data_IF_485697667812
#
_entry.id   IF_485697667812
#
_cell.length_a   1.000
_cell.length_b   1.000
_cell.length_c   1.000
_cell.angle_alpha   90.00
_cell.angle_beta   90.00
_cell.angle_gamma   90.00
#
_symmetry.space_group_name_H-M   'P 1'
#
loop_
_entity.id
_entity.type
_entity.pdbx_description
1 polymer ?
#
# COMPACT_ATOMS: atom_id res chain seq x y z
N UNK A 1 -96.84 17.44 1.28
CA UNK A 1 -95.27 17.16 2.45
C UNK A 1 -94.98 16.27 2.47
N UNK A 2 -93.75 15.47 1.89
CA UNK A 2 -93.00 15.92 1.16
C UNK A 2 -92.25 14.37 -0.02
N UNK A 3 -92.64 14.81 -1.01
CA UNK A 3 -91.95 13.43 -2.21
C UNK A 3 -90.68 12.98 -2.34
N UNK A 4 -89.66 13.34 -1.75
CA UNK A 4 -88.51 13.50 -1.97
C UNK A 4 -87.80 12.43 -1.49
N UNK A 5 -88.20 11.89 -0.49
CA UNK A 5 -87.12 10.69 0.13
C UNK A 5 -86.55 9.55 -0.63
N UNK A 6 -87.43 8.80 -1.12
CA UNK A 6 -87.13 7.64 -1.81
C UNK A 6 -86.50 6.96 -3.03
N UNK A 7 -85.89 8.12 -3.83
CA UNK A 7 -85.37 7.96 -4.75
C UNK A 7 -83.87 7.77 -4.91
N UNK A 8 -83.03 7.75 -3.55
CA UNK A 8 -81.52 7.71 -3.42
C UNK A 8 -81.29 6.91 -2.28
N UNK A 9 -81.72 5.65 -2.45
CA UNK A 9 -81.58 4.80 -1.50
C UNK A 9 -81.10 3.28 -2.71
N UNK A 10 -81.68 3.40 -4.18
CA UNK A 10 -81.39 2.43 -5.29
C UNK A 10 -79.74 2.02 -5.85
N UNK A 11 -79.01 3.24 -5.67
CA UNK A 11 -77.97 3.54 -7.20
C UNK A 11 -76.89 3.22 -5.99
N UNK A 12 -77.03 2.93 -4.73
CA UNK A 12 -75.56 2.69 -3.78
C UNK A 12 -75.09 0.83 -3.85
N UNK A 13 -75.83 0.06 -4.38
CA UNK A 13 -75.78 -1.50 -4.19
C UNK A 13 -74.68 -2.46 -5.33
N UNK A 14 -74.53 -1.77 -6.41
CA UNK A 14 -73.95 -1.74 -7.60
C UNK A 14 -72.89 -1.88 -8.02
N UNK A 15 -71.96 -0.46 -6.99
CA UNK A 15 -70.79 -0.37 -6.99
C UNK A 15 -69.73 -1.23 -6.23
N UNK A 16 -70.17 -2.02 -5.33
CA UNK A 16 -68.90 -3.14 -4.62
C UNK A 16 -69.04 -4.47 -4.90
N UNK A 17 -69.68 -4.39 -5.97
CA UNK A 17 -68.71 -6.24 -6.73
C UNK A 17 -68.04 -6.30 -7.45
N UNK A 18 -66.84 -5.44 -8.00
CA UNK A 18 -65.53 -5.24 -8.69
C UNK A 18 -64.10 -4.72 -8.35
N UNK A 19 -64.54 -4.79 -7.15
CA UNK A 19 -62.61 -4.56 -6.73
C UNK A 19 -62.23 -5.56 -6.32
N UNK A 20 -62.58 -6.77 -6.39
CA UNK A 20 -61.78 -8.39 -6.03
C UNK A 20 -61.43 -9.44 -7.07
N UNK A 21 -60.47 -8.58 -8.30
CA UNK A 21 -60.20 -9.32 -8.77
C UNK A 21 -58.54 -8.74 -9.50
N UNK A 22 -57.26 -8.57 -8.85
CA UNK A 22 -56.13 -8.00 -9.24
C UNK A 22 -55.12 -7.87 -8.11
N UNK A 23 -55.21 -8.78 -7.34
CA UNK A 23 -54.02 -8.78 -6.55
C UNK A 23 -53.03 -9.87 -7.52
N UNK A 24 -52.28 -9.95 -8.46
CA UNK A 24 -51.37 -10.94 -9.15
C UNK A 24 -50.15 -10.57 -8.09
N UNK A 25 -49.96 -11.98 -6.98
CA UNK A 25 -49.25 -11.65 -6.50
C UNK A 25 -48.00 -11.87 -7.26
N UNK A 26 -46.99 -10.55 -6.69
CA UNK A 26 -45.64 -9.97 -7.34
C UNK A 26 -44.94 -11.14 -6.64
N UNK A 27 -44.70 -12.63 -6.49
CA UNK A 27 -43.79 -13.09 -5.65
C UNK A 27 -42.30 -12.08 -6.33
N UNK A 28 -41.43 -11.69 -4.86
CA UNK A 28 -40.61 -11.40 -5.29
C UNK A 28 -39.64 -12.61 -5.45
N UNK A 29 -39.24 -12.69 -6.81
CA UNK A 29 -38.40 -13.81 -7.16
C UNK A 29 -37.20 -14.01 -6.15
N UNK A 30 -37.04 -15.22 -5.09
CA UNK A 30 -35.98 -15.59 -4.40
C UNK A 30 -35.00 -15.71 -5.07
N UNK A 31 -33.99 -14.71 -5.07
CA UNK A 31 -33.15 -14.87 -5.59
C UNK A 31 -31.74 -15.86 -4.47
N UNK A 32 -32.21 -17.03 -5.09
CA UNK A 32 -31.42 -18.20 -4.28
C UNK A 32 -29.88 -17.28 -4.30
N UNK A 33 -29.64 -17.12 -3.16
CA UNK A 33 -28.58 -17.18 -2.79
C UNK A 33 -27.14 -17.79 -2.89
N UNK A 34 -26.60 -17.75 -4.15
CA UNK A 34 -25.72 -18.99 -4.47
C UNK A 34 -24.71 -19.41 -3.31
N UNK A 35 -24.90 -20.13 -3.07
CA UNK A 35 -23.90 -20.80 -1.64
C UNK A 35 -22.26 -20.92 -2.13
N UNK A 36 -21.51 -20.27 -1.56
CA UNK A 36 -20.35 -19.79 -1.98
C UNK A 36 -19.28 -20.08 -0.83
N UNK A 37 -18.04 -20.41 -1.05
CA UNK A 37 -16.80 -20.65 -0.41
C UNK A 37 -15.61 -19.37 -0.62
N UNK A 38 -15.39 -18.53 0.71
CA UNK A 38 -14.80 -17.32 0.47
C UNK A 38 -13.44 -17.83 1.31
N UNK A 39 -12.48 -17.70 0.55
CA UNK A 39 -10.84 -17.67 1.36
C UNK A 39 -9.88 -16.73 0.87
N UNK A 40 -9.23 -16.32 2.07
CA UNK A 40 -8.17 -15.33 1.85
C UNK A 40 -6.60 -16.67 2.17
N UNK A 41 -5.97 -16.24 1.21
CA UNK A 41 -4.79 -17.03 1.48
C UNK A 41 -3.66 -16.45 0.98
N UNK A 42 -2.55 -16.95 1.51
CA UNK A 42 -1.29 -16.34 1.23
C UNK A 42 -0.42 -17.18 0.58
N UNK A 43 0.71 -16.83 -0.52
CA UNK A 43 1.64 -17.03 -0.73
C UNK A 43 3.30 -16.83 -0.09
N UNK A 44 4.22 -17.47 -0.06
CA UNK A 44 5.58 -16.97 0.59
C UNK A 44 6.52 -17.38 -0.35
N UNK A 45 7.88 -16.72 -1.05
CA UNK A 45 9.04 -16.84 -1.19
C UNK A 45 9.73 -15.78 -0.06
N UNK A 46 10.56 -16.75 -0.21
CA UNK A 46 12.16 -16.50 0.94
C UNK A 46 13.20 -15.73 -0.27
N UNK A 47 13.54 -14.76 -0.03
CA UNK A 47 15.33 -14.37 -0.81
C UNK A 47 15.91 -13.94 0.10
N UNK A 48 17.23 -14.14 -0.44
CA UNK A 48 18.36 -13.23 -0.03
C UNK A 48 18.75 -11.89 -1.07
N UNK A 49 18.29 -11.03 0.10
CA UNK A 49 18.53 -9.25 -1.18
C UNK A 49 20.08 -9.22 -1.65
N UNK A 50 19.84 -8.84 -2.74
CA UNK A 50 21.08 -8.25 -3.54
C UNK A 50 21.37 -7.22 -3.91
N UNK A 51 20.29 -6.53 -3.65
CA UNK A 51 20.28 -4.72 -3.77
C UNK A 51 19.65 -3.93 -2.57
N UNK A 52 19.81 -2.86 -2.22
CA UNK A 52 19.57 -2.02 -1.40
C UNK A 52 19.02 -0.50 -1.90
N UNK A 53 18.31 0.50 -1.09
CA UNK A 53 17.95 1.44 -1.52
C UNK A 53 17.84 2.27 -0.16
N UNK A 54 18.86 3.88 0.44
CA UNK A 54 18.69 4.23 0.88
C UNK A 54 18.29 5.92 0.37
N UNK A 55 17.28 6.52 1.15
CA UNK A 55 17.68 8.25 1.27
C UNK A 55 18.54 9.35 1.46
N UNK A 56 18.62 9.88 1.00
CA UNK A 56 19.98 11.01 0.98
C UNK A 56 19.46 12.41 0.83
N UNK A 57 19.73 13.34 2.27
CA UNK A 57 19.08 14.11 2.46
C UNK A 57 20.19 15.67 1.90
N UNK A 58 20.31 16.36 1.81
CA UNK A 58 20.74 17.58 1.22
C UNK A 58 20.26 18.86 1.84
N UNK A 59 20.60 19.69 2.74
CA UNK A 59 20.07 21.00 3.38
C UNK A 59 20.82 22.00 3.78
N UNK A 60 20.45 23.37 2.95
CA UNK A 60 20.91 24.47 3.43
C UNK A 60 20.08 25.80 3.40
N UNK A 61 20.54 26.05 5.00
CA UNK A 61 19.63 27.55 4.97
C UNK A 61 20.79 28.83 4.52
N UNK A 62 19.87 29.90 4.49
CA UNK A 62 20.48 31.33 4.01
C UNK A 62 19.47 31.96 4.32
N UNK A 63 19.64 33.40 3.74
CA UNK A 63 19.27 34.93 4.21
C UNK A 63 17.87 34.92 3.40
N UNK A 64 18.71 34.38 2.32
CA UNK A 64 17.49 33.97 0.91
C UNK A 64 17.27 33.07 0.39
N UNK A 65 16.09 32.66 -0.10
CA UNK A 65 15.98 31.65 -1.33
C UNK A 65 16.67 31.22 -1.74
N UNK A 66 17.37 32.12 -3.01
CA UNK A 66 18.55 31.81 -4.35
C UNK A 66 19.55 31.42 -3.65
N UNK A 67 20.18 31.89 -2.36
CA UNK A 67 21.13 31.54 -1.79
C UNK A 67 21.39 29.95 -0.92
N UNK A 68 19.99 29.64 -0.59
CA UNK A 68 19.51 28.81 0.36
C UNK A 68 19.80 27.20 -0.48
N UNK A 69 19.01 27.82 -1.73
CA UNK A 69 19.01 26.79 -3.44
C UNK A 69 20.29 27.08 -4.12
N UNK A 70 21.50 27.70 -4.16
CA UNK A 70 22.70 27.35 -4.66
C UNK A 70 23.36 26.90 -3.56
N UNK A 71 23.61 26.44 -2.37
CA UNK A 71 24.31 25.98 -1.86
C UNK A 71 23.69 24.49 -1.38
N UNK A 72 22.50 24.06 -1.60
CA UNK A 72 22.26 22.83 -1.51
C UNK A 72 22.41 21.80 -3.45
N UNK A 73 22.51 23.04 -4.35
CA UNK A 73 22.90 22.48 -5.59
C UNK A 73 24.34 22.04 -5.34
N UNK A 74 24.88 22.86 -4.86
CA UNK A 74 26.63 22.86 -4.96
C UNK A 74 27.13 21.55 -3.60
N UNK A 75 26.13 21.05 -2.71
CA UNK A 75 25.82 19.93 -1.63
C UNK A 75 25.61 18.72 -2.95
N UNK A 76 24.87 18.74 -3.47
CA UNK A 76 24.06 17.89 -4.16
C UNK A 76 25.33 17.40 -5.71
N UNK A 77 25.92 18.02 -6.24
CA UNK A 77 26.98 18.40 -7.43
C UNK A 77 27.77 17.33 -6.44
N UNK A 78 28.52 17.36 -5.35
CA UNK A 78 29.52 16.73 -4.37
C UNK A 78 29.07 15.90 -4.23
N UNK A 79 27.75 15.09 -3.83
CA UNK A 79 27.65 13.88 -3.47
C UNK A 79 26.90 13.01 -4.64
N UNK A 80 26.65 13.62 -5.65
CA UNK A 80 26.62 13.11 -7.07
C UNK A 80 28.33 12.35 -7.16
N UNK A 81 29.34 13.28 -7.61
CA UNK A 81 30.14 12.97 -7.60
C UNK A 81 31.13 11.79 -6.79
N UNK A 82 30.44 12.20 -5.52
CA UNK A 82 31.36 11.13 -4.86
C UNK A 82 30.33 9.42 -4.68
N UNK A 83 28.94 9.80 -4.81
CA UNK A 83 28.85 8.54 -5.70
C UNK A 83 28.97 7.50 -6.94
N UNK A 84 29.53 8.19 -7.33
CA UNK A 84 29.91 8.24 -8.89
C UNK A 84 31.22 7.43 -8.71
N UNK A 85 32.11 8.10 -7.95
CA UNK A 85 33.19 7.53 -7.44
C UNK A 85 32.97 6.15 -6.73
N UNK A 86 32.40 5.64 -5.87
CA UNK A 86 31.69 4.52 -4.87
C UNK A 86 31.09 3.39 -6.07
N UNK A 87 31.09 3.77 -7.53
CA UNK A 87 30.32 2.74 -8.22
C UNK A 87 29.25 2.73 -7.91
N UNK A 88 28.19 3.59 -7.58
CA UNK A 88 26.48 4.16 -7.62
C UNK A 88 26.25 5.41 -9.08
N UNK A 89 26.18 4.69 -10.47
CA UNK A 89 25.75 5.90 -11.29
C UNK A 89 24.63 6.57 -10.97
N UNK A 90 24.62 8.13 -11.91
CA UNK A 90 23.34 8.91 -11.42
C UNK A 90 22.34 8.77 -11.57
N UNK A 91 21.75 7.62 -12.87
CA UNK A 91 20.34 7.06 -13.17
C UNK A 91 19.97 6.28 -11.74
N UNK A 92 20.93 5.81 -10.55
CA UNK A 92 20.54 5.09 -9.75
C UNK A 92 20.71 6.05 -8.11
N UNK A 93 20.47 7.10 -8.38
CA UNK A 93 20.26 8.34 -7.75
C UNK A 93 19.32 9.58 -7.88
N UNK A 94 18.10 9.04 -8.50
CA UNK A 94 17.24 10.10 -8.91
C UNK A 94 16.96 10.68 -7.80
N UNK A 95 15.98 12.19 -8.08
CA UNK A 95 15.50 13.06 -7.27
C UNK A 95 14.49 12.59 -6.76
N UNK A 96 14.15 12.72 -5.36
CA UNK A 96 12.51 12.27 -4.72
C UNK A 96 12.09 13.68 -4.34
N UNK A 97 12.42 14.55 -3.83
CA UNK A 97 12.16 15.44 -3.74
C UNK A 97 12.83 16.42 -3.93
N UNK A 98 12.35 18.05 -3.93
CA UNK A 98 13.04 18.99 -4.02
C UNK A 98 12.16 20.37 -3.13
N UNK A 99 12.61 21.29 -2.41
CA UNK A 99 11.60 22.17 -1.61
C UNK A 99 12.70 23.57 -0.93
N UNK A 100 11.84 24.88 -1.42
CA UNK A 100 12.20 25.72 -0.94
C UNK A 100 11.01 26.62 0.03
N UNK A 101 11.86 26.49 1.39
CA UNK A 101 10.65 26.96 2.34
C UNK A 101 11.34 28.51 2.69
N UNK A 102 9.95 29.43 3.53
CA UNK A 102 11.10 30.37 4.46
C UNK A 102 10.59 29.39 6.02
N UNK A 103 11.95 29.69 6.87
CA UNK A 103 11.51 29.17 7.74
C UNK A 103 11.52 30.47 8.48
N UNK A 104 10.14 30.29 9.52
CA UNK A 104 9.63 31.26 10.32
C UNK A 104 9.82 31.01 11.68
N UNK A 105 10.27 31.37 13.24
CA UNK A 105 10.52 31.20 14.23
C UNK A 105 9.70 32.52 14.95
N UNK A 106 9.29 31.64 15.94
CA UNK A 106 8.12 32.78 17.11
C UNK A 106 8.97 33.49 17.72
N UNK A 107 9.18 35.12 18.11
CA UNK A 107 9.13 35.94 18.75
C UNK A 107 8.27 35.89 20.08
N UNK A 108 8.47 35.55 21.28
CA UNK A 108 7.91 35.85 22.50
C UNK A 108 8.03 37.12 23.18
N UNK A 109 8.71 37.91 22.47
CA UNK A 109 8.95 39.19 23.18
C UNK A 109 8.57 40.35 22.34
N UNK A 110 8.35 39.41 20.93
CA UNK A 110 7.61 40.96 20.17
C UNK A 110 6.01 40.03 19.79
N UNK A 111 5.59 39.05 20.13
CA UNK A 111 4.20 37.87 20.10
C UNK A 111 4.04 37.94 18.46
N UNK A 112 5.19 37.58 17.99
CA UNK A 112 4.46 37.56 16.55
C UNK A 112 6.11 36.73 15.67
N UNK A 113 5.67 35.71 14.66
CA UNK A 113 6.43 35.23 13.53
C UNK A 113 7.39 35.88 13.40
N UNK A 114 8.65 35.86 13.19
CA UNK A 114 9.72 36.14 12.21
C UNK A 114 10.47 35.61 11.16
N UNK A 115 10.61 36.00 9.94
CA UNK A 115 10.96 35.57 8.70
C UNK A 115 12.54 35.19 9.34
N UNK A 116 13.24 34.24 9.58
CA UNK A 116 14.27 34.37 10.25
C UNK A 116 15.48 33.47 8.64
N UNK A 117 15.36 33.12 7.42
CA UNK A 117 15.56 33.26 6.29
C UNK A 117 15.31 32.16 5.93
N UNK A 118 15.33 31.43 4.64
CA UNK A 118 14.92 30.23 3.98
C UNK A 118 15.73 29.27 4.06
N UNK A 119 15.55 28.11 3.84
CA UNK A 119 16.13 26.28 4.29
C UNK A 119 15.26 26.09 2.33
N UNK A 120 16.78 25.50 2.12
CA UNK A 120 16.63 24.76 0.36
C UNK A 120 16.81 22.74 1.18
N UNK A 121 15.70 21.75 0.80
CA UNK A 121 15.92 20.36 0.84
C UNK A 121 15.83 19.71 -0.10
N UNK A 122 16.99 18.96 -0.39
CA UNK A 122 16.94 18.29 -1.31
C UNK A 122 17.30 16.42 -0.86
N UNK A 123 16.41 15.73 -1.36
CA UNK A 123 16.04 14.52 -1.31
C UNK A 123 16.06 13.68 -2.45
N UNK A 124 17.09 12.43 -2.29
CA UNK A 124 17.40 11.47 -3.36
C UNK A 124 17.14 10.53 -2.62
N UNK A 125 17.30 9.22 -3.63
CA UNK A 125 16.88 7.99 -3.11
C UNK A 125 18.18 7.25 -3.98
N UNK A 126 19.39 6.83 -3.17
CA UNK A 126 20.37 5.59 -3.48
C UNK A 126 20.22 4.34 -4.09
N UNK A 127 20.40 3.86 -5.24
CA UNK A 127 20.20 2.59 -5.28
C UNK A 127 21.50 1.89 -6.00
N UNK A 128 21.80 1.08 -4.77
CA UNK A 128 23.13 0.51 -4.91
C UNK A 128 22.87 -1.11 -5.22
N UNK A 129 22.93 -1.44 -6.61
CA UNK A 129 22.79 -2.99 -7.41
C UNK A 129 23.75 -3.63 -6.45
N UNK A 130 24.87 -3.89 -5.56
CA UNK A 130 25.73 -4.65 -5.30
C UNK A 130 25.91 -4.35 -3.71
N UNK A 131 25.53 -4.89 -3.16
CA UNK A 131 25.57 -5.19 -1.53
C UNK A 131 26.65 -4.82 -0.62
N UNK A 132 27.88 -4.95 -1.08
CA UNK A 132 29.55 -5.08 -0.86
C UNK A 132 29.33 -3.23 -1.48
N UNK A 133 28.71 -2.58 -1.94
CA UNK A 133 29.08 -1.34 -2.28
C UNK A 133 28.22 -0.19 -1.05
N UNK A 134 27.27 -0.87 -0.38
CA UNK A 134 26.31 0.01 -0.09
C UNK A 134 27.32 0.88 1.18
N UNK A 135 27.77 0.34 2.55
CA UNK A 135 29.11 0.84 3.10
C UNK A 135 29.72 2.35 2.66
N UNK A 136 29.76 2.00 1.53
CA UNK A 136 31.16 2.88 0.79
C UNK A 136 30.15 3.95 0.24
N UNK A 137 29.14 3.82 -0.15
CA UNK A 137 27.99 4.38 -1.08
C UNK A 137 27.42 5.55 -0.08
N UNK A 138 27.07 4.62 1.26
CA UNK A 138 26.51 5.64 2.68
C UNK A 138 28.10 6.84 2.98
N UNK A 139 28.85 6.16 2.98
CA UNK A 139 30.33 6.29 3.82
C UNK A 139 30.76 7.78 2.76
N UNK A 140 30.58 7.76 1.78
CA UNK A 140 30.97 8.32 0.21
C UNK A 140 29.31 9.75 -0.02
N UNK A 141 28.78 9.77 0.50
CA UNK A 141 27.39 10.40 0.88
C UNK A 141 27.79 11.63 2.01
N UNK A 142 27.77 11.10 2.86
CA UNK A 142 28.34 11.26 4.07
C UNK A 142 29.68 12.28 4.20
N UNK A 143 30.67 11.73 3.90
CA UNK A 143 31.86 12.51 3.08
C UNK A 143 31.66 13.86 2.77
N UNK A 144 30.97 13.11 1.46
CA UNK A 144 30.61 14.39 0.50
C UNK A 144 29.87 15.69 0.88
N UNK A 145 28.95 15.67 2.16
CA UNK A 145 27.99 16.32 2.93
C UNK A 145 26.86 16.68 3.15
N UNK A 146 26.20 15.09 2.49
CA UNK A 146 24.90 14.75 2.87
C UNK A 146 24.50 14.90 4.26
N UNK A 147 23.46 16.32 4.81
CA UNK A 147 22.94 16.55 6.50
C UNK A 147 22.68 14.84 7.06
N UNK A 148 21.90 14.18 5.65
CA UNK A 148 20.75 12.61 6.53
C UNK A 148 21.31 11.93 5.52
N UNK A 149 21.58 10.65 6.02
CA UNK A 149 20.94 8.98 5.07
C UNK A 149 20.06 8.72 6.31
N UNK A 150 18.95 8.13 5.23
CA UNK A 150 17.38 7.86 5.87
C UNK A 150 17.34 6.15 5.40
N UNK A 151 16.76 5.40 6.39
CA UNK A 151 15.59 4.36 5.63
C UNK A 151 16.72 3.68 4.79
N UNK A 152 17.56 2.59 5.54
CA UNK A 152 18.42 1.51 4.31
C UNK A 152 17.36 0.14 4.23
N UNK A 153 16.87 0.36 2.93
CA UNK A 153 15.42 -0.97 2.38
C UNK A 153 16.80 -2.00 1.63
N UNK A 154 17.01 -3.03 2.17
CA UNK A 154 16.98 -3.75 1.27
C UNK A 154 16.14 -4.81 0.25
N UNK A 155 16.40 -5.37 -0.92
CA UNK A 155 15.40 -5.83 -1.99
C UNK A 155 15.78 -6.53 -3.16
N UNK A 156 15.65 -7.46 -3.53
CA UNK A 156 16.11 -8.13 -4.44
C UNK A 156 15.60 -7.74 -5.98
N UNK A 157 17.02 -7.74 -6.54
CA UNK A 157 16.57 -7.73 -8.40
C UNK A 157 15.70 -8.73 -9.04
N UNK A 158 15.55 -9.60 -8.61
CA UNK A 158 14.15 -10.47 -9.04
C UNK A 158 12.98 -10.27 -7.90
N UNK A 159 12.59 -9.10 -7.52
CA UNK A 159 11.69 -8.58 -6.55
C UNK A 159 10.04 -9.29 -7.48
N UNK A 160 9.88 -8.95 -8.53
CA UNK A 160 8.81 -9.23 -9.11
C UNK A 160 8.43 -10.28 -9.49
N UNK A 161 9.61 -10.95 -10.21
CA UNK A 161 9.40 -12.19 -10.60
C UNK A 161 8.73 -13.20 -9.55
N UNK A 162 9.53 -12.82 -8.12
CA UNK A 162 9.59 -13.85 -7.04
C UNK A 162 8.20 -13.61 -6.03
N UNK A 163 7.65 -11.98 -6.60
CA UNK A 163 6.21 -11.69 -6.60
C UNK A 163 5.29 -12.58 -7.34
N UNK A 164 5.81 -12.67 -8.86
CA UNK A 164 4.88 -13.40 -9.28
C UNK A 164 4.55 -15.15 -8.49
N UNK A 165 5.70 -15.77 -8.28
CA UNK A 165 5.75 -16.95 -7.94
C UNK A 165 4.65 -16.74 -6.64
N UNK A 166 5.07 -16.17 -5.74
CA UNK A 166 4.24 -15.71 -4.01
C UNK A 166 2.88 -15.56 -4.54
N UNK A 167 2.62 -15.08 -5.94
CA UNK A 167 1.06 -14.87 -6.48
C UNK A 167 0.69 -16.14 -6.81
N UNK A 168 1.44 -16.95 -7.41
CA UNK A 168 0.71 -18.25 -7.76
C UNK A 168 0.61 -19.00 -6.65
N UNK A 169 1.44 -18.93 -6.16
CA UNK A 169 1.36 -20.17 -4.79
C UNK A 169 0.35 -19.38 -3.90
N UNK A 170 -0.22 -18.41 -3.66
CA UNK A 170 -1.30 -18.15 -2.96
C UNK A 170 -2.47 -18.19 -3.42
N UNK A 171 -2.98 -18.28 -4.94
CA UNK A 171 -4.08 -18.91 -5.32
C UNK A 171 -4.05 -20.67 -5.39
N UNK A 172 -2.96 -20.98 -5.36
CA UNK A 172 -2.75 -22.63 -5.41
C UNK A 172 -3.67 -22.65 -3.54
N UNK A 173 -3.11 -22.31 -2.85
CA UNK A 173 -3.08 -22.25 -1.39
C UNK A 173 -4.86 -22.04 -1.12
N UNK A 174 -5.38 -20.89 -2.06
CA UNK A 174 -6.56 -20.61 -2.05
C UNK A 174 -7.38 -21.45 -2.70
N UNK A 175 -7.22 -22.12 -3.35
CA UNK A 175 -7.85 -23.46 -3.95
C UNK A 175 -7.86 -24.83 -3.22
N UNK A 176 -6.56 -25.17 -2.70
CA UNK A 176 -6.62 -26.29 -1.61
C UNK A 176 -7.58 -25.81 -0.14
N UNK A 177 -7.35 -24.54 0.45
CA UNK A 177 -8.03 -24.25 1.43
C UNK A 177 -9.45 -24.36 1.28
N UNK A 178 -9.90 -23.60 -0.13
CA UNK A 178 -11.48 -23.74 -0.58
C UNK A 178 -12.12 -25.06 -0.66
N UNK A 179 -11.21 -26.07 -1.49
CA UNK A 179 -11.46 -27.46 -1.34
C UNK A 179 -11.94 -28.26 -0.26
N UNK A 180 -10.87 -28.08 0.80
CA UNK A 180 -11.27 -28.51 2.62
C UNK A 180 -12.24 -28.43 2.82
N UNK A 181 -12.26 -26.70 2.75
CA UNK A 181 -13.87 -26.38 3.68
C UNK A 181 -14.65 -26.56 3.02
N UNK A 182 -15.01 -27.21 1.55
CA UNK A 182 -15.94 -27.75 0.42
C UNK A 182 -16.99 -29.07 1.18
N UNK A 183 -15.42 -29.56 1.10
CA UNK A 183 -15.54 -31.44 1.53
C UNK A 183 -16.14 -30.89 3.29
N UNK A 184 -15.57 -30.60 3.88
CA UNK A 184 -15.92 -30.08 5.37
C UNK A 184 -17.22 -29.62 5.52
N UNK A 185 -17.95 -29.21 4.87
CA UNK A 185 -19.41 -28.60 4.60
C UNK A 185 -20.38 -29.71 3.79
N UNK A 186 -19.87 -30.95 3.78
CA UNK A 186 -20.54 -31.77 3.28
C UNK A 186 -21.10 -31.69 1.56
N UNK A 187 -20.06 -30.79 0.41
CA UNK A 187 -19.94 -30.72 -0.83
C UNK A 187 -18.78 -30.66 -1.77
N UNK A 188 -19.14 -30.15 -2.36
CA UNK A 188 -17.61 -29.69 -3.43
C UNK A 188 -17.14 -28.52 -3.65
N UNK A 189 -15.82 -28.06 -3.95
CA UNK A 189 -15.79 -26.99 -4.53
C UNK A 189 -16.12 -26.82 -6.31
N UNK A 190 -16.69 -25.73 -6.51
CA UNK A 190 -17.34 -25.47 -7.88
C UNK A 190 -16.60 -24.64 -8.56
N UNK A 191 -16.60 -23.82 -9.82
CA UNK A 191 -16.10 -22.61 -10.05
C UNK A 191 -15.95 -21.44 -9.14
N UNK A 192 -14.62 -21.03 -10.21
CA UNK A 192 -14.12 -19.93 -9.32
C UNK A 192 -15.04 -18.68 -10.07
N UNK A 193 -15.04 -17.71 -9.09
CA UNK A 193 -16.56 -16.73 -9.23
C UNK A 193 -15.47 -15.52 -9.48
N UNK A 194 -14.42 -15.54 -8.18
CA UNK A 194 -13.59 -14.10 -8.25
C UNK A 194 -12.63 -14.74 -7.47
N UNK A 195 -11.72 -13.89 -7.69
CA UNK A 195 -9.97 -13.43 -7.33
C UNK A 195 -9.15 -12.43 -7.35
N UNK A 196 -9.47 -11.77 -6.12
CA UNK A 196 -8.05 -10.18 -6.01
C UNK A 196 -7.21 -10.67 -5.00
N UNK A 197 -6.43 -9.93 -5.39
CA UNK A 197 -4.78 -9.45 -4.17
C UNK A 197 -5.74 -8.83 -3.36
N UNK A 198 -5.77 -9.26 -1.99
CA UNK A 198 -5.64 -8.52 -1.02
C UNK A 198 -4.70 -7.36 -0.74
N UNK A 199 -4.90 -6.40 -0.53
CA UNK A 199 -4.23 -5.10 -0.50
C UNK A 199 -3.45 -6.04 1.21
N UNK A 200 -1.77 -5.78 1.22
CA UNK A 200 -1.94 -5.70 2.55
C UNK A 200 -2.03 -4.83 3.39
N UNK A 201 -2.26 -5.01 4.53
CA UNK A 201 -2.80 -4.07 5.66
C UNK A 201 -1.24 -3.78 5.92
N UNK A 202 -0.49 -3.17 5.59
CA UNK A 202 0.67 -2.78 6.22
C UNK A 202 0.77 -3.08 7.83
N UNK A 203 0.85 -4.29 8.36
CA UNK A 203 1.57 -4.55 9.70
C UNK A 203 3.42 -4.01 9.33
N UNK A 204 3.20 -3.07 10.14
CA UNK A 204 4.53 -2.24 10.37
C UNK A 204 5.65 -3.40 10.49
N UNK A 205 6.56 -3.20 9.51
CA UNK A 205 7.93 -3.85 9.15
C UNK A 205 8.36 -3.18 11.04
N UNK A 206 9.38 -4.14 11.16
CA UNK A 206 10.33 -3.77 12.51
C UNK A 206 11.08 -2.96 11.91
N UNK A 207 11.04 -1.63 11.91
CA UNK A 207 12.22 -0.48 12.26
C UNK A 207 13.29 -1.13 13.05
N UNK A 208 14.33 -1.23 12.52
CA UNK A 208 15.50 -1.70 13.35
C UNK A 208 15.84 0.14 13.49
N UNK A 209 15.54 0.46 15.01
CA UNK A 209 15.87 1.50 15.44
C UNK A 209 17.88 1.29 15.35
N UNK A 210 18.35 1.85 14.74
CA UNK A 210 19.78 1.97 15.08
C UNK A 210 19.81 3.29 16.10
N UNK A 211 20.07 2.31 17.05
CA UNK A 211 21.29 2.79 18.17
C UNK A 211 22.45 3.50 17.82
N UNK A 212 22.46 4.93 17.72
CA UNK A 212 24.05 5.53 17.58
C UNK A 212 25.04 4.90 18.37
N UNK A 213 25.48 4.14 18.08
CA UNK A 213 27.27 4.31 18.58
C UNK A 213 27.79 4.78 18.44
N UNK A 214 28.42 5.43 19.26
CA UNK A 214 29.26 6.32 19.33
C UNK A 214 30.59 5.95 19.05
N UNK A 215 31.10 5.08 17.84
CA UNK A 215 32.51 4.83 17.90
C UNK A 215 32.96 4.96 16.72
N UNK A 216 34.72 5.42 16.45
CA UNK A 216 36.02 5.20 15.95
C UNK A 216 35.05 4.98 14.46
N UNK A 217 35.94 5.48 13.21
CA UNK A 217 35.35 6.06 11.86
C UNK A 217 35.95 3.97 11.35
N UNK A 218 34.68 3.34 11.72
CA UNK A 218 35.00 1.80 11.07
C UNK A 218 34.05 2.31 9.58
N UNK A 219 34.30 1.46 8.55
CA UNK A 219 33.30 0.96 7.46
C UNK A 219 32.01 0.70 7.87
N UNK A 220 30.97 1.30 7.23
CA UNK A 220 30.08 0.68 7.15
C UNK A 220 29.66 -0.41 7.14
N UNK A 221 29.35 -1.07 7.99
CA UNK A 221 29.30 -2.99 7.74
C UNK A 221 27.69 -2.65 7.82
N UNK A 222 26.64 -3.59 6.82
CA UNK A 222 25.31 -4.04 6.59
C UNK A 222 25.10 -5.34 6.26
N UNK A 223 24.88 -6.21 7.23
CA UNK A 223 24.58 -8.08 6.56
C UNK A 223 22.63 -7.90 6.21
N UNK A 224 22.25 -8.01 5.08
CA UNK A 224 20.76 -8.21 5.34
C UNK A 224 20.60 -9.40 5.82
N UNK A 225 19.42 -9.64 6.69
CA UNK A 225 18.35 -11.02 6.62
C UNK A 225 17.79 -11.53 5.32
N UNK A 226 17.61 -12.62 5.37
CA UNK A 226 16.77 -12.78 4.16
C UNK A 226 15.10 -12.20 4.58
N UNK A 227 14.56 -12.12 2.98
CA UNK A 227 13.34 -11.89 3.72
C UNK A 227 12.39 -12.48 2.66
N UNK A 228 11.08 -12.25 3.42
CA UNK A 228 9.82 -12.80 2.66
C UNK A 228 9.11 -11.83 1.41
N UNK A 229 9.20 -12.69 0.47
CA UNK A 229 7.74 -12.03 -0.09
C UNK A 229 6.38 -12.41 -0.11
N UNK A 230 5.51 -12.05 0.37
CA UNK A 230 4.51 -12.70 0.56
C UNK A 230 2.91 -12.06 0.23
N UNK A 231 2.59 -12.23 -0.77
CA UNK A 231 1.20 -11.69 -1.43
C UNK A 231 0.05 -12.58 -1.12
N UNK A 232 -1.02 -11.91 -0.76
CA UNK A 232 -2.58 -12.34 -0.28
C UNK A 232 -3.33 -12.45 -1.08
N UNK A 233 -4.01 -13.03 -1.07
CA UNK A 233 -5.65 -13.55 -2.63
C UNK A 233 -6.22 -13.73 -1.59
N UNK A 234 -7.97 -12.86 -2.15
CA UNK A 234 -9.21 -13.41 -1.57
C UNK A 234 -9.66 -13.99 -2.71
N UNK A 235 -10.07 -15.36 -2.12
CA UNK A 235 -11.10 -15.47 -3.52
C UNK A 235 -12.25 -16.08 -3.40
N UNK A 236 -13.61 -15.74 -4.04
CA UNK A 236 -15.11 -16.65 -4.06
C UNK A 236 -15.13 -18.05 -4.95
N UNK A 237 -15.96 -18.93 -4.40
CA UNK A 237 -15.77 -20.12 -4.92
C UNK A 237 -17.11 -20.68 -4.96
N UNK A 238 -17.90 -21.02 -6.06
CA UNK A 238 -19.51 -21.76 -5.75
C UNK A 238 -19.06 -22.85 -5.10
N UNK A 239 -19.87 -22.92 -4.10
CA UNK A 239 -20.19 -24.36 -3.46
C UNK A 239 -20.97 -25.22 -3.81
N UNK A 240 -20.80 -26.29 -4.42
CA UNK A 240 -21.87 -27.24 -4.86
C UNK A 240 -22.00 -28.60 -3.53
N UNK A 241 -23.02 -28.55 -3.24
CA UNK A 241 -23.20 -29.83 -1.74
C UNK A 241 -23.85 -30.99 -2.29
N UNK A 242 -22.89 -31.70 -1.67
CA UNK A 242 -22.93 -32.96 -2.31
C UNK A 242 -24.78 -33.61 -2.21
N UNK A 243 -25.88 -34.21 -3.29
CA UNK A 243 -27.09 -34.93 -3.83
C UNK A 243 -26.58 -35.86 -1.87
N UNK A 244 -27.50 -35.32 -0.89
CA UNK A 244 -27.41 -36.80 0.13
C UNK A 244 -28.24 -37.76 -0.74
N UNK A 245 -28.11 -38.77 -0.74
CA UNK A 245 -28.44 -39.86 -1.09
C UNK A 245 -29.73 -40.54 0.20
N UNK A 246 -30.50 -39.76 -0.12
CA UNK A 246 -31.80 -40.60 0.53
C UNK A 246 -31.74 -41.82 0.40
#
# INVERSE_FOLDING_TARGET
MNEKGRKMKRKLIVCTLWLFLGVTAFSPGAHAEESRIVVSASGKVSVKPDMAEFGVVLQSNAKNAERAAADTAEKYRRVQAALRTASVPLEDAPTASYTVSPNWEWDQSLGKSLLKGYSARHAIIVKVRTLGLIGRAIDAAVQAGADEVQSIMFSSSRYEELRQQALAAAVGNARRDGAIMAQAAGGRLGQLIEVGISQPQYSGRPQMEMMALKAAPAPTELAPSEQDIVVTVTSRWRFIASSAAR
#
